data_IF_067070307628
#
_entry.id   IF_067070307628
#
_cell.length_a   1.000
_cell.length_b   1.000
_cell.length_c   1.000
_cell.angle_alpha   90.00
_cell.angle_beta   90.00
_cell.angle_gamma   90.00
#
_symmetry.space_group_name_H-M   'P 1'
#
loop_
_entity.id
_entity.type
_entity.pdbx_description
1 polymer ?
#
# COMPACT_ATOMS: atom_id res chain seq x y z
N UNK A 1 49.56 5.55 -24.58
CA UNK A 1 48.30 5.96 -24.10
C UNK A 1 48.49 6.65 -22.81
N UNK A 2 47.74 7.95 -22.59
CA UNK A 2 47.38 8.60 -21.81
C UNK A 2 46.47 8.54 -21.01
N UNK A 3 46.59 7.85 -19.81
CA UNK A 3 46.02 7.38 -18.73
C UNK A 3 45.47 7.92 -17.66
N UNK A 4 44.60 8.11 -16.87
CA UNK A 4 44.67 8.75 -15.45
C UNK A 4 44.93 8.08 -14.70
N UNK A 5 46.11 9.01 -14.13
CA UNK A 5 47.60 8.89 -13.01
C UNK A 5 46.46 9.00 -11.42
N UNK A 6 46.67 8.36 -10.33
CA UNK A 6 46.29 8.18 -9.32
C UNK A 6 44.59 8.28 -9.30
N UNK A 7 44.29 7.04 -10.20
CA UNK A 7 42.89 6.86 -10.33
C UNK A 7 42.92 5.65 -9.23
N UNK A 8 41.51 5.71 -8.38
CA UNK A 8 41.50 4.81 -7.30
C UNK A 8 39.96 4.65 -7.60
N UNK A 9 40.24 3.09 -8.29
CA UNK A 9 38.41 2.88 -8.36
C UNK A 9 37.51 2.37 -7.32
N UNK A 10 37.72 2.61 -6.01
CA UNK A 10 37.23 2.24 -4.79
C UNK A 10 36.26 3.19 -4.77
N UNK A 11 36.48 4.47 -4.87
CA UNK A 11 36.26 6.14 -4.79
C UNK A 11 34.92 6.43 -5.74
N UNK A 12 34.73 5.38 -6.79
CA UNK A 12 33.54 5.38 -8.06
C UNK A 12 33.14 4.24 -7.70
N UNK A 13 32.59 3.43 -6.92
CA UNK A 13 31.45 2.52 -6.79
C UNK A 13 30.02 3.63 -6.95
N UNK A 14 28.67 3.14 -7.42
CA UNK A 14 27.90 3.02 -6.60
C UNK A 14 27.67 3.21 -5.39
N UNK A 15 26.62 4.56 -4.89
CA UNK A 15 26.08 5.05 -4.12
C UNK A 15 24.96 4.06 -3.30
N UNK A 16 25.40 3.03 -2.07
CA UNK A 16 24.43 2.35 -1.68
C UNK A 16 23.63 2.54 -0.65
N UNK A 17 22.16 1.97 -0.87
CA UNK A 17 21.19 2.75 -0.45
C UNK A 17 20.85 1.06 0.46
N UNK A 18 20.33 1.53 1.71
CA UNK A 18 19.76 0.38 2.71
C UNK A 18 18.18 -0.37 1.91
N UNK A 19 18.46 -1.63 2.09
CA UNK A 19 17.05 -1.60 1.64
C UNK A 19 16.72 -3.34 2.96
N UNK A 20 15.60 -3.64 2.85
CA UNK A 20 15.02 -4.47 3.19
C UNK A 20 13.40 -5.26 3.02
N UNK A 21 13.46 -6.64 2.97
CA UNK A 21 12.45 -7.27 2.30
C UNK A 21 11.53 -7.40 3.13
N UNK A 22 10.04 -7.14 3.17
CA UNK A 22 8.94 -7.08 3.88
C UNK A 22 7.88 -7.84 2.85
N UNK A 23 7.80 -9.19 3.15
CA UNK A 23 6.26 -9.78 2.61
C UNK A 23 7.08 -10.12 0.93
N UNK A 24 6.13 -9.44 0.02
CA UNK A 24 6.43 -9.66 -1.52
C UNK A 24 7.22 -7.92 -1.56
N UNK A 25 7.24 -7.08 -0.85
CA UNK A 25 8.00 -5.56 -0.85
C UNK A 25 9.09 -5.72 -0.74
N UNK A 26 10.03 -4.71 -1.16
CA UNK A 26 11.20 -4.09 -0.84
C UNK A 26 11.04 -2.91 -0.92
N UNK A 27 11.82 -2.39 0.36
CA UNK A 27 12.06 -1.59 1.29
C UNK A 27 12.87 -0.30 0.93
N UNK A 28 13.22 0.73 0.70
CA UNK A 28 14.48 1.33 0.65
C UNK A 28 14.73 2.42 1.59
N UNK A 29 15.44 3.02 2.19
CA UNK A 29 15.82 3.80 2.86
C UNK A 29 16.73 4.93 2.33
N UNK A 30 16.94 5.83 2.04
CA UNK A 30 17.93 6.69 0.87
C UNK A 30 18.56 7.67 2.25
N UNK A 31 18.21 7.83 3.26
CA UNK A 31 19.06 8.49 4.42
C UNK A 31 19.89 7.66 4.89
N UNK A 32 21.35 8.60 4.10
CA UNK A 32 22.51 8.45 4.64
C UNK A 32 22.93 8.01 6.01
N UNK A 33 22.07 8.91 7.05
CA UNK A 33 23.22 8.87 8.30
C UNK A 33 22.62 7.49 8.79
N UNK A 34 21.71 6.63 8.59
CA UNK A 34 21.48 5.74 8.78
C UNK A 34 22.73 4.53 8.69
N UNK A 35 23.16 4.01 9.62
CA UNK A 35 24.12 3.32 9.20
C UNK A 35 23.49 1.88 9.02
N UNK A 36 24.37 1.08 7.95
CA UNK A 36 24.16 0.01 7.85
C UNK A 36 23.97 -0.76 9.28
N UNK A 37 22.90 -1.26 9.47
CA UNK A 37 23.08 -2.35 11.05
C UNK A 37 23.02 -3.15 10.39
N UNK A 38 23.75 -4.28 10.68
CA UNK A 38 23.96 -5.75 11.04
C UNK A 38 22.88 -6.33 11.82
N UNK A 39 21.37 -5.74 11.34
CA UNK A 39 20.10 -6.57 11.99
C UNK A 39 19.81 -7.85 10.75
N UNK A 40 18.97 -8.61 11.18
CA UNK A 40 17.99 -9.72 10.06
C UNK A 40 17.31 -8.61 9.65
N UNK A 41 16.72 -9.25 8.41
CA UNK A 41 16.28 -8.24 7.54
C UNK A 41 14.53 -7.56 8.44
N UNK A 42 13.84 -8.63 9.23
CA UNK A 42 12.82 -8.68 9.86
C UNK A 42 12.89 -7.40 11.15
N UNK A 43 13.87 -7.48 11.71
CA UNK A 43 14.05 -6.06 12.70
C UNK A 43 14.45 -4.62 12.36
N UNK A 44 15.27 -5.18 10.66
CA UNK A 44 15.21 -3.41 9.84
C UNK A 44 13.56 -3.16 9.62
N UNK A 45 12.66 -4.15 9.14
CA UNK A 45 11.45 -4.12 8.41
C UNK A 45 10.66 -3.04 10.23
N UNK A 46 10.59 -3.70 11.33
CA UNK A 46 9.82 -3.63 12.30
C UNK A 46 10.97 -1.97 13.31
N UNK A 47 11.95 -1.94 12.78
CA UNK A 47 12.36 -0.60 13.68
C UNK A 47 12.22 0.42 13.03
N UNK A 48 12.61 0.18 11.36
CA UNK A 48 12.54 1.67 10.35
C UNK A 48 11.42 1.63 10.12
N UNK A 49 10.47 1.36 9.69
CA UNK A 49 9.27 1.17 8.81
C UNK A 49 7.69 0.81 9.40
N UNK A 50 7.67 -0.09 10.53
CA UNK A 50 6.65 -0.38 11.15
C UNK A 50 6.28 -0.04 12.33
N UNK A 51 7.27 0.38 13.23
CA UNK A 51 7.35 0.49 14.68
C UNK A 51 6.41 -0.88 15.49
N UNK A 52 5.99 -0.41 16.50
CA UNK A 52 4.83 -0.80 17.47
C UNK A 52 4.04 -1.25 16.36
N UNK A 53 3.84 -1.20 15.70
CA UNK A 53 2.76 -1.82 14.52
C UNK A 53 2.99 -2.99 13.45
N UNK A 54 4.20 -3.57 14.21
CA UNK A 54 5.13 -4.78 13.09
C UNK A 54 3.92 -5.92 13.71
N UNK A 55 3.58 -5.92 14.70
CA UNK A 55 2.82 -7.21 15.11
C UNK A 55 1.40 -7.65 14.44
N UNK A 56 0.87 -6.40 14.12
CA UNK A 56 -0.22 -6.59 13.62
C UNK A 56 -0.43 -6.43 12.57
N UNK A 57 0.46 -5.85 11.88
CA UNK A 57 0.82 -5.57 9.90
C UNK A 57 1.54 -6.97 10.01
N UNK A 58 1.89 -8.33 10.74
CA UNK A 58 2.23 -9.11 10.11
C UNK A 58 1.51 -10.41 10.27
N UNK A 59 0.54 -10.21 11.51
CA UNK A 59 -0.73 -11.05 11.78
C UNK A 59 -2.08 -10.69 10.83
N UNK A 60 -2.13 -9.76 10.36
CA UNK A 60 -3.11 -9.13 9.50
C UNK A 60 -3.32 -9.93 7.61
N UNK A 61 -1.79 -9.24 7.46
CA UNK A 61 -1.68 -9.59 6.18
C UNK A 61 -1.15 -11.07 5.59
N UNK A 62 -0.59 -11.88 6.05
CA UNK A 62 -0.01 -13.24 5.45
C UNK A 62 0.03 -13.38 4.17
N UNK A 63 1.41 -12.74 3.87
CA UNK A 63 1.57 -13.16 2.41
C UNK A 63 1.89 -14.52 1.95
N UNK A 64 1.74 -15.25 2.75
CA UNK A 64 2.30 -16.65 1.87
C UNK A 64 1.49 -17.38 1.46
N UNK A 65 -0.17 -16.85 0.98
CA UNK A 65 -0.61 -17.66 -0.10
C UNK A 65 -1.04 -16.73 -1.40
N UNK A 66 -0.47 -15.70 -1.28
CA UNK A 66 -1.25 -14.58 -2.06
C UNK A 66 0.31 -14.71 -3.95
N UNK A 67 -0.52 -14.01 -4.58
CA UNK A 67 0.64 -13.63 -5.97
C UNK A 67 0.07 -12.84 -6.77
N UNK A 68 0.87 -11.77 -6.82
CA UNK A 68 1.18 -10.89 -7.96
C UNK A 68 0.48 -10.93 -8.68
N UNK A 69 -1.31 -10.64 -9.51
CA UNK A 69 -1.44 -10.49 -10.53
C UNK A 69 -1.58 -9.22 -11.72
N UNK A 70 -1.75 -8.42 -11.41
CA UNK A 70 -1.63 -6.96 -11.85
C UNK A 70 -1.33 -5.81 -11.61
N UNK A 71 -0.80 -4.67 -12.14
CA UNK A 71 -0.13 -3.32 -11.56
C UNK A 71 -0.90 -2.40 -12.36
N UNK A 72 -1.37 -1.47 -11.69
CA UNK A 72 -2.48 -0.14 -12.59
C UNK A 72 -1.36 1.12 -11.87
N UNK A 73 -1.68 1.69 -13.10
CA UNK A 73 -0.80 3.39 -12.85
C UNK A 73 -2.02 4.71 -12.40
N UNK A 74 -2.01 5.33 -11.51
CA UNK A 74 -2.89 6.99 -11.93
C UNK A 74 -2.54 7.26 -12.00
N UNK A 75 -2.30 8.92 -12.84
CA UNK A 75 -1.81 9.77 -12.63
C UNK A 75 -2.82 10.69 -12.14
N UNK A 76 -2.61 11.61 -10.86
CA UNK A 76 -3.48 12.39 -10.33
C UNK A 76 -2.87 13.81 -10.22
N UNK A 77 -4.19 14.55 -10.43
CA UNK A 77 -3.83 16.13 -10.32
C UNK A 77 -3.86 17.00 -8.63
N UNK A 78 -3.72 16.25 -7.83
CA UNK A 78 -3.70 16.91 -6.63
C UNK A 78 -2.43 16.55 -5.98
N UNK A 79 -1.87 16.83 -4.87
CA UNK A 79 -1.14 16.62 -3.77
C UNK A 79 -0.82 15.63 -3.20
N UNK A 80 0.03 14.72 -3.53
CA UNK A 80 0.08 13.31 -2.68
C UNK A 80 -0.03 12.96 -1.24
N UNK A 81 0.16 14.43 -0.44
CA UNK A 81 -0.68 14.17 0.86
C UNK A 81 -2.61 14.27 0.79
N UNK A 82 -2.87 14.96 -0.04
CA UNK A 82 -4.54 15.26 -0.09
C UNK A 82 -4.74 14.08 -0.56
N UNK A 83 -4.44 12.92 -1.40
CA UNK A 83 -4.34 11.40 -1.41
C UNK A 83 -4.30 10.57 -0.74
N UNK A 84 -3.17 10.76 0.19
CA UNK A 84 -3.34 9.92 1.10
C UNK A 84 -4.22 10.34 2.93
N UNK A 85 -4.25 11.83 2.57
CA UNK A 85 -5.89 11.61 3.66
C UNK A 85 -7.09 11.56 3.11
N UNK A 86 -7.41 11.56 1.94
CA UNK A 86 -8.69 10.52 1.50
C UNK A 86 -8.75 9.32 1.67
N UNK A 87 -7.68 8.64 1.97
CA UNK A 87 -7.58 7.07 2.62
C UNK A 87 -7.01 7.12 4.03
N UNK A 88 -7.09 8.31 4.49
CA UNK A 88 -7.28 8.08 6.09
C UNK A 88 -8.22 9.06 6.79
N UNK A 89 -9.41 9.37 6.00
CA UNK A 89 -10.53 9.81 6.47
C UNK A 89 -11.45 9.49 7.76
N UNK A 90 -10.65 7.85 8.02
CA UNK A 90 -11.74 7.12 8.83
C UNK A 90 -13.31 6.43 7.96
N UNK A 91 -12.86 6.40 6.93
CA UNK A 91 -14.26 5.97 6.06
C UNK A 91 -15.78 7.10 5.63
N UNK A 92 -15.10 8.33 6.05
CA UNK A 92 -15.73 9.03 6.40
C UNK A 92 -16.80 9.52 4.82
N UNK A 93 -16.04 9.75 3.59
CA UNK A 93 -16.62 10.03 2.38
C UNK A 93 -17.21 8.35 2.15
N UNK A 94 -16.41 7.16 2.40
CA UNK A 94 -17.46 6.36 1.48
C UNK A 94 -18.72 5.90 1.24
N UNK A 95 -20.09 5.90 2.30
CA UNK A 95 -20.75 6.32 2.16
C UNK A 95 -21.56 6.96 0.98
N UNK A 96 -20.92 8.15 0.75
CA UNK A 96 -21.52 9.19 -0.20
C UNK A 96 -20.75 9.36 -1.40
N UNK A 97 -19.51 8.79 -1.39
CA UNK A 97 -19.33 8.55 -2.79
C UNK A 97 -19.14 7.33 -3.40
N UNK A 98 -18.82 6.17 -2.68
CA UNK A 98 -18.38 5.05 -3.15
C UNK A 98 -19.92 4.17 -2.58
N UNK A 99 -20.94 4.55 -3.38
CA UNK A 99 -22.01 3.34 -2.61
C UNK A 99 -22.19 2.05 -3.35
N UNK A 100 -21.65 1.93 -4.38
CA UNK A 100 -21.53 0.23 -4.69
C UNK A 100 -20.64 -0.46 -3.56
N UNK A 101 -19.68 0.31 -2.92
CA UNK A 101 -18.39 0.02 -1.90
C UNK A 101 -19.06 -0.69 -0.64
N UNK A 102 -20.37 1.14 -0.17
CA UNK A 102 -19.86 1.22 1.17
C UNK A 102 -21.29 0.29 1.45
N UNK A 103 -22.60 -0.42 0.41
CA UNK A 103 -23.10 -1.15 0.41
C UNK A 103 -23.03 -2.94 1.08
N UNK A 104 -21.57 -3.13 0.80
CA UNK A 104 -20.18 -4.51 1.26
C UNK A 104 -20.13 -4.38 2.90
N UNK A 105 -20.13 -2.99 3.46
CA UNK A 105 -19.20 -2.85 4.62
C UNK A 105 -20.22 -2.56 5.70
N UNK A 106 -20.17 -3.10 6.68
CA UNK A 106 -20.80 -2.63 8.07
C UNK A 106 -20.23 -1.38 8.82
N UNK A 107 -20.01 -0.30 8.10
CA UNK A 107 -19.41 1.33 8.71
C UNK A 107 -20.32 1.58 10.19
N UNK A 108 -20.62 0.89 10.83
CA UNK A 108 -20.40 0.99 12.18
C UNK A 108 -19.69 0.07 13.02
N UNK A 109 -18.95 -0.85 12.09
CA UNK A 109 -17.97 -1.57 13.24
C UNK A 109 -16.57 -1.20 12.57
N UNK A 110 -16.79 0.11 12.12
CA UNK A 110 -15.12 0.72 11.33
C UNK A 110 -14.48 1.34 12.57
N UNK A 111 -13.47 0.90 12.77
CA UNK A 111 -12.36 1.40 13.88
C UNK A 111 -10.88 1.87 13.23
N UNK A 112 -10.81 2.54 13.84
CA UNK A 112 -9.32 3.25 13.47
C UNK A 112 -8.64 3.34 14.81
N UNK A 113 -6.91 2.72 14.56
CA UNK A 113 -5.89 2.89 15.38
C UNK A 113 -4.53 3.23 15.06
N UNK A 114 -4.09 4.13 15.56
CA UNK A 114 -2.73 4.65 15.46
C UNK A 114 -1.91 4.16 16.15
N UNK A 115 -0.68 3.95 15.38
CA UNK A 115 0.76 3.26 15.82
C UNK A 115 1.80 4.38 15.49
N UNK A 116 2.86 4.35 15.51
CA UNK A 116 4.28 5.10 15.88
C UNK A 116 4.50 5.06 14.41
N UNK A 117 4.33 4.50 13.46
CA UNK A 117 4.57 4.67 11.80
C UNK A 117 3.65 4.45 10.95
N UNK A 118 2.20 3.71 11.43
CA UNK A 118 1.85 3.39 10.50
C UNK A 118 0.34 3.43 11.19
N UNK A 119 -0.65 3.18 10.51
CA UNK A 119 -2.37 3.45 11.06
C UNK A 119 -3.35 2.58 10.35
N UNK A 120 -3.63 1.77 11.55
CA UNK A 120 -4.68 0.63 10.92
C UNK A 120 -6.27 1.28 10.63
N UNK A 121 -7.15 0.65 9.47
CA UNK A 121 -8.55 0.61 9.56
C UNK A 121 -9.30 -0.65 9.88
N UNK A 122 -10.23 -1.25 9.91
CA UNK A 122 -11.03 -2.36 10.15
C UNK A 122 -12.50 -1.91 9.98
N UNK A 123 -12.92 -2.62 9.34
CA UNK A 123 -14.08 -2.87 9.36
C UNK A 123 -14.73 -4.42 9.23
N UNK A 124 -16.09 -4.51 9.37
CA UNK A 124 -16.64 -6.20 8.92
C UNK A 124 -17.34 -5.88 7.62
N UNK A 125 -17.71 -6.89 6.82
CA UNK A 125 -18.65 -6.97 5.80
C UNK A 125 -19.74 -7.10 6.39
N UNK A 126 -20.44 -6.65 5.26
CA UNK A 126 -21.84 -6.27 5.57
C UNK A 126 -22.34 -7.98 5.21
N UNK A 127 -21.81 -9.14 4.37
CA UNK A 127 -22.05 -9.92 4.01
C UNK A 127 -21.08 -10.94 4.24
N UNK A 128 -21.19 -12.33 4.43
CA UNK A 128 -20.50 -13.47 4.19
C UNK A 128 -20.08 -14.03 3.16
N UNK A 129 -20.97 -13.72 2.06
CA UNK A 129 -20.97 -14.16 0.83
C UNK A 129 -19.40 -14.34 0.21
N UNK A 130 -19.10 -15.63 -0.39
CA UNK A 130 -17.91 -16.01 -1.35
C UNK A 130 -17.53 -14.69 -2.39
N UNK A 131 -17.53 -13.45 -1.87
CA UNK A 131 -16.82 -12.48 -2.47
C UNK A 131 -16.02 -12.24 -2.42
N UNK A 132 -14.87 -11.03 -3.11
CA UNK A 132 -13.50 -11.03 -3.29
C UNK A 132 -13.28 -10.20 -1.41
N UNK A 133 -14.39 -9.35 -0.20
CA UNK A 133 -14.40 -8.50 0.55
C UNK A 133 -13.98 -10.10 1.84
N UNK A 134 -14.42 -11.09 1.38
CA UNK A 134 -14.05 -11.88 2.68
C UNK A 134 -15.42 -11.24 4.06
N UNK A 135 -15.27 -11.68 5.00
CA UNK A 135 -15.85 -11.44 6.39
C UNK A 135 -14.98 -10.03 7.08
N UNK A 136 -13.63 -9.31 6.51
CA UNK A 136 -12.86 -8.36 7.46
C UNK A 136 -12.59 -7.67 6.59
N UNK A 137 -12.39 -6.23 6.17
CA UNK A 137 -11.52 -5.37 5.65
C UNK A 137 -10.69 -5.16 6.68
N UNK A 138 -9.26 -5.33 6.34
CA UNK A 138 -7.79 -4.57 6.74
C UNK A 138 -7.45 -3.40 5.86
N UNK A 139 -7.21 -2.11 6.56
CA UNK A 139 -6.68 -1.49 5.71
C UNK A 139 -5.44 -0.69 6.83
N UNK A 140 -4.36 -0.36 6.08
CA UNK A 140 -2.84 -0.43 6.50
C UNK A 140 -2.53 1.09 5.83
N UNK A 141 -1.91 2.15 6.51
CA UNK A 141 -1.54 3.10 5.90
C UNK A 141 0.00 3.05 6.70
N UNK A 142 0.90 2.91 5.40
CA UNK A 142 2.42 2.87 5.95
C UNK A 142 2.96 4.31 6.18
N UNK A 143 3.11 5.24 6.83
CA UNK A 143 3.96 6.44 6.37
C UNK A 143 4.95 6.38 5.44
N UNK A 144 5.71 7.16 4.95
CA UNK A 144 5.05 8.54 4.55
C UNK A 144 3.80 8.18 3.05
N UNK A 145 3.80 7.32 2.27
CA UNK A 145 3.03 7.06 1.07
C UNK A 145 2.34 5.15 0.98
N UNK A 146 2.41 4.66 1.85
CA UNK A 146 1.82 3.45 1.16
C UNK A 146 0.89 2.86 1.86
N UNK A 147 -0.26 2.49 1.39
CA UNK A 147 -1.41 1.81 1.29
C UNK A 147 -1.20 0.04 1.65
N UNK A 148 -1.63 -0.43 1.95
CA UNK A 148 -1.97 -1.70 2.15
C UNK A 148 -3.14 -2.24 2.61
N UNK A 149 -4.27 -2.98 1.65
CA UNK A 149 -5.82 -3.31 1.87
C UNK A 149 -6.06 -4.64 1.78
N UNK A 150 -6.74 -5.46 2.36
CA UNK A 150 -6.56 -6.81 2.80
C UNK A 150 -8.27 -7.35 2.82
N UNK A 151 -8.78 -8.11 1.53
CA UNK A 151 -10.13 -8.36 1.63
C UNK A 151 -10.22 -9.77 1.60
N UNK A 152 -10.07 -10.92 2.71
CA UNK A 152 -10.52 -12.35 2.07
C UNK A 152 -9.50 -12.53 1.64
N UNK A 153 -9.36 -13.16 0.30
CA UNK A 153 -8.36 -13.66 -0.51
C UNK A 153 -7.77 -12.49 -1.49
N UNK A 154 -8.11 -11.61 -1.58
CA UNK A 154 -7.35 -9.93 -2.26
C UNK A 154 -7.00 -9.26 -1.48
N UNK A 155 -5.95 -8.83 -2.03
CA UNK A 155 -5.21 -7.76 -1.57
C UNK A 155 -4.41 -6.61 -2.24
N UNK A 156 -4.47 -5.37 -2.08
CA UNK A 156 -4.57 -4.64 -2.80
C UNK A 156 -3.22 -3.67 -2.08
N UNK A 157 -2.10 -2.83 -2.92
CA UNK A 157 -1.34 -1.57 -2.32
C UNK A 157 -1.74 -0.89 -3.40
N UNK A 158 -1.18 0.67 -2.24
CA UNK A 158 -1.33 2.03 -3.40
C UNK A 158 0.35 2.60 -2.77
N UNK A 159 0.84 3.11 -3.61
CA UNK A 159 2.18 3.61 -3.99
C UNK A 159 2.09 4.86 -4.38
N UNK A 160 1.90 6.01 -3.22
CA UNK A 160 1.81 7.75 -3.57
C UNK A 160 3.32 7.91 -3.96
N UNK A 161 3.36 8.32 -5.13
CA UNK A 161 4.73 8.76 -6.22
C UNK A 161 4.49 10.10 -6.03
N UNK A 162 5.36 11.18 -5.16
CA UNK A 162 4.91 12.91 -5.35
C UNK A 162 5.57 13.08 -6.39
N UNK A 163 5.21 13.70 -7.59
CA UNK A 163 5.80 14.57 -8.82
C UNK A 163 5.64 15.99 -8.78
N UNK A 164 5.10 16.50 -8.05
CA UNK A 164 5.07 18.05 -8.31
C UNK A 164 4.26 18.77 -6.82
N UNK A 165 3.91 20.13 -6.64
CA UNK A 165 3.22 20.44 -5.21
C UNK A 165 1.74 19.77 -5.90
N UNK A 166 1.47 19.92 -7.10
CA UNK A 166 -0.33 19.44 -7.38
C UNK A 166 -0.52 18.15 -8.12
N UNK A 167 0.42 17.26 -8.40
CA UNK A 167 0.45 16.10 -8.67
C UNK A 167 1.26 14.95 -8.21
N UNK A 168 0.93 13.86 -8.15
CA UNK A 168 1.16 12.56 -8.02
C UNK A 168 0.81 11.59 -9.12
N UNK A 169 1.85 10.23 -8.52
CA UNK A 169 1.25 9.08 -9.29
C UNK A 169 0.49 8.08 -8.59
N UNK A 170 0.14 7.19 -8.32
CA UNK A 170 -0.73 5.83 -7.70
C UNK A 170 -0.28 4.53 -8.18
N UNK A 171 0.77 3.96 -7.73
CA UNK A 171 1.00 2.58 -8.07
C UNK A 171 -0.01 2.11 -7.37
N UNK A 172 -0.80 1.37 -7.85
CA UNK A 172 -1.82 0.18 -7.79
C UNK A 172 -1.05 -1.49 -8.04
N UNK A 173 -0.84 -2.24 -7.35
CA UNK A 173 -0.39 -3.82 -7.09
C UNK A 173 -2.04 -4.61 -6.42
N UNK A 174 -1.83 -5.33 -7.41
CA UNK A 174 -3.12 -6.28 -6.94
C UNK A 174 -2.67 -7.66 -6.80
N UNK A 175 -3.16 -8.43 -5.60
CA UNK A 175 -2.31 -9.88 -5.28
C UNK A 175 -3.57 -10.53 -4.99
N UNK A 176 -3.51 -11.93 -5.43
CA UNK A 176 -4.37 -12.55 -5.02
C UNK A 176 -3.78 -14.38 -4.24
N UNK A 177 -5.09 -14.58 -3.58
CA UNK A 177 -4.57 -15.66 -2.81
C UNK A 177 -4.47 -17.48 -4.50
N UNK A 178 -3.46 -17.86 -4.28
CA UNK A 178 -3.61 -18.72 -5.09
C UNK A 178 -4.31 -19.92 -5.59
N UNK A 179 -5.26 -20.14 -4.41
CA UNK A 179 -5.88 -21.06 -4.76
C UNK A 179 -7.46 -20.62 -6.15
N UNK A 180 -7.14 -18.92 -6.38
CA UNK A 180 -7.84 -18.66 -7.15
C UNK A 180 -7.53 -17.94 -8.18
N UNK A 181 -6.45 -17.99 -9.06
CA UNK A 181 -5.85 -17.42 -9.88
C UNK A 181 -5.87 -18.30 -11.28
N UNK A 182 -6.79 -19.17 -11.34
CA UNK A 182 -7.19 -19.93 -12.22
C UNK A 182 -8.58 -19.32 -12.86
N UNK A 183 -9.30 -18.39 -11.83
CA UNK A 183 -10.62 -18.02 -11.89
C UNK A 183 -10.50 -16.52 -12.50
N UNK A 184 -10.73 -16.83 -13.85
CA UNK A 184 -10.58 -15.57 -14.71
C UNK A 184 -12.09 -14.44 -14.53
N UNK A 185 -12.90 -14.69 -14.17
CA UNK A 185 -13.91 -14.25 -13.92
C UNK A 185 -13.92 -13.68 -12.87
N UNK A 186 -13.60 -14.48 -11.63
CA UNK A 186 -13.56 -13.26 -10.22
C UNK A 186 -12.37 -12.16 -9.90
N UNK A 187 -11.25 -12.57 -11.08
CA UNK A 187 -10.11 -11.51 -11.12
C UNK A 187 -10.90 -10.53 -11.91
N UNK A 188 -11.50 -10.28 -13.25
CA UNK A 188 -11.70 -9.55 -13.60
C UNK A 188 -12.27 -8.03 -13.32
N UNK A 189 -14.08 -9.38 -12.76
CA UNK A 189 -14.94 -8.42 -11.97
C UNK A 189 -14.05 -7.70 -10.32
N UNK A 190 -13.12 -8.19 -10.36
CA UNK A 190 -12.47 -7.69 -8.72
C UNK A 190 -11.82 -6.30 -9.37
N UNK A 191 -10.78 -6.64 -10.37
CA UNK A 191 -10.19 -5.28 -11.17
C UNK A 191 -11.01 -4.52 -11.84
N UNK A 192 -12.07 -4.40 -11.74
CA UNK A 192 -13.47 -3.45 -12.32
C UNK A 192 -13.75 -2.90 -10.89
N UNK A 193 -14.15 -3.90 -9.94
CA UNK A 193 -14.75 -2.82 -8.38
C UNK A 193 -13.52 -2.15 -8.21
N UNK A 194 -12.46 -2.26 -7.88
CA UNK A 194 -11.23 -1.66 -7.72
C UNK A 194 -10.90 -0.51 -8.53
N UNK A 195 -11.04 -0.61 -9.56
CA UNK A 195 -10.91 0.57 -10.69
C UNK A 195 -11.88 1.41 -10.35
N UNK A 196 -13.40 1.11 -10.46
CA UNK A 196 -14.79 1.85 -9.76
C UNK A 196 -14.40 3.53 -8.60
N UNK A 197 -13.88 2.45 -7.79
CA UNK A 197 -13.25 2.73 -6.62
C UNK A 197 -12.31 3.59 -6.67
N UNK A 198 -11.17 3.57 -7.71
CA UNK A 198 -10.17 4.29 -7.50
C UNK A 198 -10.64 5.67 -8.55
N UNK A 199 -11.04 5.66 -9.77
CA UNK A 199 -11.49 6.78 -10.35
C UNK A 199 -12.67 7.78 -9.25
N UNK A 200 -13.39 7.04 -8.68
CA UNK A 200 -13.93 8.08 -7.30
C UNK A 200 -13.23 8.64 -6.16
N UNK A 201 -11.98 8.42 -6.14
CA UNK A 201 -10.99 8.51 -5.11
C UNK A 201 -9.90 9.19 -5.95
N UNK A 202 -9.90 9.29 -7.00
CA UNK A 202 -9.35 10.46 -7.64
C UNK A 202 -9.83 12.12 -7.97
N UNK A 203 -11.38 11.56 -8.55
CA UNK A 203 -12.19 13.05 -8.28
C UNK A 203 -11.78 13.38 -6.79
N UNK A 204 -12.44 12.52 -5.94
CA UNK A 204 -12.43 13.52 -4.78
C UNK A 204 -11.12 14.10 -4.17
N UNK A 205 -10.16 13.16 -5.09
CA UNK A 205 -8.97 14.11 -4.58
C UNK A 205 -8.26 15.49 -5.22
N UNK A 206 -8.61 15.47 -6.40
CA UNK A 206 -8.93 16.86 -7.53
C UNK A 206 -9.55 17.77 -7.11
N UNK A 207 -10.85 17.13 -6.53
CA UNK A 207 -11.78 18.28 -5.95
C UNK A 207 -11.32 19.13 -4.93
N UNK A 208 -10.83 18.27 -4.34
CA UNK A 208 -10.20 18.83 -2.65
C UNK A 208 -8.82 19.80 -3.12
N UNK A 209 -8.23 19.76 -4.16
CA UNK A 209 -6.80 20.12 -3.86
C UNK A 209 -6.91 21.99 -4.64
#
# INVERSE_FOLDING_TARGET
MAGIQNFNKDDFGLVPINVAAWGPFVLINLDKDIPFQQKSTKEKVEYEWLGDGSEIMSTSLNYSTIKHIRRREYDVDCNWKVYCDNFLDGGYHVPYAHKGFSSSLNMSTYTTEVYEKILVQRCESASTNNNRLGSKAFYAFVYPNFMVSRYGPWMETNLVIPIGPSKCQVIFDYFLDATLLNDKIFIEKSLEQSHAIQVEDVEISENVQ
#
